data_IF_282967359273
#
_entry.id   IF_282967359273
#
_cell.length_a   1.000
_cell.length_b   1.000
_cell.length_c   1.000
_cell.angle_alpha   90.00
_cell.angle_beta   90.00
_cell.angle_gamma   90.00
#
_symmetry.space_group_name_H-M   'P 1'
#
loop_
_entity.id
_entity.type
_entity.pdbx_description
1 polymer ?
#
# COMPACT_ATOMS: atom_id res chain seq x y z
N UNK A 1 -10.99 -25.20 -0.80
CA UNK A 1 -11.25 -23.82 -1.76
C UNK A 1 -10.20 -23.73 -2.96
N UNK A 2 -10.64 -23.36 -4.10
CA UNK A 2 -10.26 -22.69 -5.67
C UNK A 2 -10.27 -21.47 -6.36
N UNK A 3 -9.84 -20.34 -5.69
CA UNK A 3 -10.64 -19.34 -6.08
C UNK A 3 -9.27 -18.63 -7.63
N UNK A 4 -9.42 -18.57 -8.97
CA UNK A 4 -8.79 -18.26 -10.09
C UNK A 4 -7.98 -16.81 -9.74
N UNK A 5 -6.67 -17.06 -9.89
CA UNK A 5 -5.85 -15.86 -9.46
C UNK A 5 -5.33 -15.00 -11.30
N UNK A 6 -5.53 -15.74 -12.28
CA UNK A 6 -5.63 -15.37 -13.40
C UNK A 6 -6.27 -15.70 -14.71
N UNK A 7 -7.25 -14.97 -14.83
CA UNK A 7 -8.19 -15.28 -15.91
C UNK A 7 -8.04 -14.28 -16.99
N UNK A 8 -7.74 -15.21 -18.65
CA UNK A 8 -7.43 -14.46 -19.52
C UNK A 8 -8.81 -14.11 -20.53
N UNK A 9 -9.82 -15.29 -20.47
CA UNK A 9 -10.68 -15.57 -21.08
C UNK A 9 -12.16 -15.16 -20.22
N UNK A 10 -12.56 -13.55 -20.41
CA UNK A 10 -14.01 -13.92 -19.73
C UNK A 10 -13.70 -13.19 -18.65
N UNK A 11 -14.85 -12.63 -17.95
CA UNK A 11 -14.87 -12.17 -16.23
C UNK A 11 -14.48 -13.62 -15.30
N UNK A 12 -14.11 -12.85 -14.30
CA UNK A 12 -13.09 -13.53 -13.12
C UNK A 12 -14.24 -14.76 -12.46
N UNK A 13 -14.28 -16.23 -12.63
CA UNK A 13 -15.18 -16.90 -12.04
C UNK A 13 -15.12 -16.89 -10.49
N UNK A 14 -16.36 -16.98 -9.67
CA UNK A 14 -16.45 -17.65 -8.37
C UNK A 14 -15.36 -18.62 -7.87
N UNK A 15 -15.18 -18.46 -6.22
CA UNK A 15 -14.19 -19.31 -6.25
C UNK A 15 -14.99 -21.06 -5.75
N UNK A 16 -14.75 -21.74 -5.93
CA UNK A 16 -15.17 -23.58 -5.98
C UNK A 16 -14.93 -23.78 -4.57
N UNK A 17 -15.52 -24.58 -4.23
CA UNK A 17 -15.49 -25.77 -2.93
C UNK A 17 -15.02 -27.12 -3.06
N UNK A 18 -14.24 -27.60 -2.50
CA UNK A 18 -13.64 -28.67 -3.07
C UNK A 18 -13.35 -29.65 -1.23
N UNK A 19 -13.72 -30.66 -1.45
CA UNK A 19 -12.62 -32.06 -0.64
C UNK A 19 -11.86 -33.11 -1.52
N UNK A 20 -11.40 -33.37 -0.67
CA UNK A 20 -10.26 -34.89 -1.26
C UNK A 20 -11.04 -36.13 -0.25
N UNK A 21 -11.21 -36.92 -1.34
CA UNK A 21 -11.87 -38.45 -1.08
C UNK A 21 -11.04 -39.45 -1.61
N UNK A 22 -10.67 -40.84 -0.92
CA UNK A 22 -9.98 -41.56 -1.17
C UNK A 22 -11.27 -42.37 -1.89
N UNK A 23 -10.58 -43.02 -3.33
CA UNK A 23 -11.11 -43.62 -4.65
C UNK A 23 -10.92 -45.65 -3.83
N UNK A 24 -12.05 -46.42 -3.88
CA UNK A 24 -11.75 -47.71 -3.87
C UNK A 24 -10.68 -48.23 -4.25
N UNK A 25 -9.87 -47.26 -5.36
CA UNK A 25 -8.36 -48.19 -5.64
C UNK A 25 -7.30 -47.29 -5.41
N UNK A 26 -7.42 -46.74 -4.22
CA UNK A 26 -6.18 -46.12 -3.18
C UNK A 26 -6.01 -44.95 -3.69
N UNK A 27 -6.83 -44.16 -4.89
CA UNK A 27 -6.46 -42.84 -5.34
C UNK A 27 -7.14 -41.98 -4.63
N UNK A 28 -6.69 -40.66 -4.44
CA UNK A 28 -7.23 -39.48 -3.81
C UNK A 28 -7.73 -38.64 -5.51
N UNK A 29 -9.31 -38.73 -5.12
CA UNK A 29 -10.25 -38.00 -6.26
C UNK A 29 -10.50 -36.38 -5.87
N UNK A 30 -10.53 -35.31 -6.45
CA UNK A 30 -11.37 -34.16 -5.88
C UNK A 30 -12.75 -34.28 -6.38
N UNK A 31 -13.59 -34.02 -5.10
CA UNK A 31 -15.07 -33.88 -4.87
C UNK A 31 -15.19 -32.44 -4.98
N UNK A 32 -16.13 -32.19 -6.09
CA UNK A 32 -17.01 -30.08 -6.09
C UNK A 32 -18.25 -30.27 -4.88
N UNK A 33 -18.07 -29.68 -4.02
CA UNK A 33 -19.09 -29.45 -3.33
C UNK A 33 -19.67 -28.49 -4.03
N UNK A 34 -21.43 -28.54 -3.89
CA UNK A 34 -22.45 -28.15 -4.26
C UNK A 34 -22.39 -26.62 -4.39
N UNK A 35 -21.83 -25.87 -5.15
CA UNK A 35 -22.55 -24.04 -4.63
C UNK A 35 -20.68 -23.41 -4.95
N UNK A 36 -21.17 -21.81 -4.83
CA UNK A 36 -19.54 -20.88 -5.04
C UNK A 36 -19.60 -20.58 -3.67
N UNK A 37 -17.90 -20.44 -3.26
CA UNK A 37 -17.40 -19.52 -2.20
C UNK A 37 -17.65 -18.46 -2.20
N UNK A 38 -18.10 -17.37 -1.58
CA UNK A 38 -18.19 -16.09 -1.64
C UNK A 38 -16.81 -15.44 -1.54
N UNK A 39 -15.55 -16.56 -1.22
CA UNK A 39 -14.21 -16.31 -0.89
C UNK A 39 -13.59 -16.04 -2.29
N UNK A 40 -13.25 -14.36 -2.53
CA UNK A 40 -12.16 -13.75 -3.08
C UNK A 40 -10.53 -14.36 -3.44
N UNK A 41 -9.91 -14.29 -4.45
CA UNK A 41 -8.74 -14.55 -4.19
C UNK A 41 -7.68 -13.85 -3.61
N UNK A 42 -7.78 -12.65 -3.36
CA UNK A 42 -7.63 -11.25 -2.47
C UNK A 42 -8.12 -11.59 -1.45
N UNK A 43 -8.93 -12.55 -0.85
CA UNK A 43 -9.68 -12.83 0.79
C UNK A 43 -8.54 -13.49 1.09
N UNK A 44 -8.67 -14.84 0.22
CA UNK A 44 -7.55 -16.12 0.39
C UNK A 44 -6.05 -15.83 0.65
N UNK A 45 -5.63 -14.81 -0.61
CA UNK A 45 -4.01 -14.07 -0.14
C UNK A 45 -4.15 -12.66 1.05
N UNK A 46 -4.79 -12.96 1.33
CA UNK A 46 -4.81 -11.74 2.79
C UNK A 46 -4.33 -12.11 3.49
N UNK A 47 -3.34 -11.68 4.54
CA UNK A 47 -2.56 -11.99 5.47
C UNK A 47 -4.03 -11.94 6.81
N UNK A 48 -4.27 -12.45 7.48
CA UNK A 48 -5.63 -12.65 8.49
C UNK A 48 -5.30 -10.94 9.06
N UNK A 49 -6.45 -10.54 8.31
CA UNK A 49 -6.27 -9.16 9.56
C UNK A 49 -7.21 -9.05 10.60
N UNK A 50 -6.76 -9.31 11.56
CA UNK A 50 -7.25 -8.61 12.71
C UNK A 50 -8.57 -8.33 13.21
N UNK A 51 -9.30 -8.75 13.19
CA UNK A 51 -11.17 -8.66 13.19
C UNK A 51 -11.04 -6.76 13.91
N UNK A 52 -10.31 -6.58 15.44
CA UNK A 52 -10.18 -5.59 15.73
C UNK A 52 -9.60 -4.25 14.98
N UNK A 53 -8.36 -4.73 13.98
CA UNK A 53 -8.16 -3.52 13.27
C UNK A 53 -8.95 -3.15 11.85
N UNK A 54 -10.21 -4.34 11.41
CA UNK A 54 -11.07 -4.08 11.00
C UNK A 54 -12.12 -3.35 11.68
N UNK A 55 -12.57 -3.59 12.42
CA UNK A 55 -13.35 -2.41 13.74
C UNK A 55 -12.80 -1.40 13.40
N UNK A 56 -11.54 -1.01 13.80
CA UNK A 56 -10.90 0.09 14.31
C UNK A 56 -11.39 0.97 12.42
N UNK A 57 -10.58 0.55 11.40
CA UNK A 57 -11.15 0.86 10.20
C UNK A 57 -12.80 1.33 10.13
N UNK A 58 -13.55 0.79 10.15
CA UNK A 58 -14.91 0.93 9.72
C UNK A 58 -15.33 1.92 10.84
N UNK A 59 -14.88 2.02 11.91
CA UNK A 59 -15.05 3.27 13.51
C UNK A 59 -14.65 4.57 12.65
N UNK A 60 -13.36 4.48 12.01
CA UNK A 60 -12.81 6.20 11.41
C UNK A 60 -13.63 5.94 10.12
N UNK A 61 -13.87 5.25 8.86
CA UNK A 61 -14.97 5.22 7.67
C UNK A 61 -16.36 6.19 8.71
N UNK A 62 -16.79 5.83 9.79
CA UNK A 62 -18.26 6.08 10.14
C UNK A 62 -17.95 7.33 10.75
N UNK A 63 -16.64 7.94 11.39
CA UNK A 63 -16.56 9.53 12.03
C UNK A 63 -16.23 10.78 10.62
N UNK A 64 -15.49 9.50 9.72
CA UNK A 64 -14.77 10.93 8.64
C UNK A 64 -16.13 11.22 7.34
N UNK A 65 -17.18 10.13 7.19
CA UNK A 65 -18.23 10.16 6.59
C UNK A 65 -19.24 11.49 7.76
N UNK A 66 -19.17 10.97 9.10
CA UNK A 66 -20.34 12.06 9.54
C UNK A 66 -19.81 13.33 9.39
N UNK A 67 -18.62 13.65 9.74
CA UNK A 67 -17.89 15.21 9.88
C UNK A 67 -18.31 15.46 8.27
N UNK A 68 -17.94 14.62 7.50
CA UNK A 68 -17.78 15.16 5.56
C UNK A 68 -18.95 15.38 5.01
N UNK A 69 -19.93 14.72 6.07
CA UNK A 69 -21.22 14.45 5.35
C UNK A 69 -22.10 15.98 4.83
N UNK A 70 -21.68 17.02 5.84
CA UNK A 70 -22.28 18.02 5.51
C UNK A 70 -21.23 18.83 4.53
N UNK A 71 -20.16 18.95 4.32
CA UNK A 71 -20.02 19.31 2.99
C UNK A 71 -18.01 19.17 3.48
N UNK A 72 -17.34 20.11 2.02
CA UNK A 72 -15.85 20.62 2.46
C UNK A 72 -15.49 20.70 3.86
N UNK A 73 -14.35 20.15 4.33
CA UNK A 73 -13.80 20.71 5.80
C UNK A 73 -12.56 21.04 5.68
N UNK A 74 -11.76 22.03 6.53
CA UNK A 74 -10.72 22.40 6.41
C UNK A 74 -10.09 21.38 7.36
N UNK A 75 -9.26 20.50 6.95
CA UNK A 75 -8.09 20.30 7.73
C UNK A 75 -7.36 20.51 8.82
N UNK A 76 -7.11 21.77 8.74
CA UNK A 76 -6.30 22.41 10.01
C UNK A 76 -4.63 22.62 9.45
N UNK A 77 -3.99 23.43 10.58
CA UNK A 77 -3.27 23.17 10.47
C UNK A 77 -2.41 22.10 11.17
N UNK A 78 -1.58 21.07 10.60
CA UNK A 78 -0.79 19.89 11.81
C UNK A 78 -1.80 19.14 11.35
N UNK A 79 -2.13 18.17 9.94
CA UNK A 79 -3.54 17.50 10.37
C UNK A 79 -4.25 17.47 11.53
N UNK A 80 -5.12 18.80 11.92
CA UNK A 80 -6.03 18.72 13.43
C UNK A 80 -6.95 18.55 12.73
N UNK A 81 -8.04 18.39 11.75
CA UNK A 81 -9.05 17.11 11.47
C UNK A 81 -8.55 15.25 11.79
N UNK A 82 -7.57 15.29 10.88
CA UNK A 82 -7.17 13.79 10.97
C UNK A 82 -6.89 13.43 12.52
N UNK A 83 -5.93 14.45 13.41
CA UNK A 83 -5.95 14.23 14.95
C UNK A 83 -7.91 13.47 15.19
N UNK A 84 -8.68 15.06 15.54
CA UNK A 84 -9.93 15.06 15.73
C UNK A 84 -10.68 13.67 15.63
N UNK A 85 -10.44 13.25 14.17
CA UNK A 85 -11.22 11.69 13.16
C UNK A 85 -10.74 10.73 14.18
N UNK A 86 -9.14 10.57 14.85
CA UNK A 86 -8.71 9.54 15.35
C UNK A 86 -8.85 9.80 16.92
N UNK A 87 -8.97 10.69 17.49
CA UNK A 87 -9.55 10.96 18.94
C UNK A 87 -10.92 10.46 18.90
N UNK A 88 -11.88 10.77 17.97
CA UNK A 88 -12.93 10.65 18.18
C UNK A 88 -13.69 9.38 18.15
N UNK A 89 -12.44 8.63 16.56
CA UNK A 89 -12.72 7.32 16.58
C UNK A 89 -11.75 6.49 17.75
N UNK A 90 -11.14 6.96 18.27
CA UNK A 90 -10.22 5.72 19.18
C UNK A 90 -9.73 5.47 18.28
N UNK A 91 -8.78 5.94 16.94
CA UNK A 91 -7.90 4.77 16.58
C UNK A 91 -6.72 5.28 16.05
N UNK A 92 -5.62 4.52 15.84
CA UNK A 92 -4.52 5.45 15.24
C UNK A 92 -4.53 6.33 14.10
N UNK A 93 -3.63 7.66 13.85
CA UNK A 93 -3.57 8.24 12.49
C UNK A 93 -3.00 7.17 11.72
N UNK A 94 -2.65 6.41 11.37
CA UNK A 94 -2.18 5.06 10.29
C UNK A 94 -3.60 4.91 9.85
N UNK A 95 -4.45 4.39 10.86
CA UNK A 95 -5.95 4.16 10.56
C UNK A 95 -7.27 5.14 10.05
N UNK A 96 -6.89 6.07 10.14
CA UNK A 96 -7.32 7.11 9.29
C UNK A 96 -6.76 7.53 8.53
N UNK A 97 -5.26 7.26 7.81
CA UNK A 97 -5.52 7.18 6.89
C UNK A 97 -6.01 6.34 5.39
N UNK A 98 -5.76 5.00 6.50
CA UNK A 98 -6.52 3.73 5.96
C UNK A 98 -8.36 4.01 5.09
N UNK A 99 -8.62 4.96 6.34
CA UNK A 99 -10.01 5.27 6.38
C UNK A 99 -10.34 6.13 5.23
N UNK A 100 -9.54 7.32 5.19
CA UNK A 100 -9.45 8.17 4.05
C UNK A 100 -9.19 7.68 2.53
N UNK A 101 -8.44 6.60 2.61
CA UNK A 101 -8.16 5.84 1.02
C UNK A 101 -9.44 5.08 0.65
N UNK A 102 -9.74 4.44 1.56
CA UNK A 102 -11.07 3.38 1.43
C UNK A 102 -12.04 4.45 1.13
N UNK A 103 -11.92 5.67 1.65
CA UNK A 103 -13.37 6.21 1.35
C UNK A 103 -13.48 7.03 0.08
N UNK A 104 -12.45 7.36 -0.32
CA UNK A 104 -11.95 8.16 -1.60
C UNK A 104 -11.83 9.13 -1.07
N UNK A 105 -11.85 9.62 0.09
CA UNK A 105 -11.66 11.44 0.39
C UNK A 105 -10.51 11.82 0.00
N UNK A 106 -10.99 13.01 -0.92
CA UNK A 106 -10.55 14.21 -1.56
C UNK A 106 -9.60 14.91 -0.98
N UNK A 107 -8.23 15.18 -1.02
CA UNK A 107 -8.13 16.81 -0.25
C UNK A 107 -7.44 17.34 -1.35
N UNK A 108 -8.36 18.56 -1.02
CA UNK A 108 -8.19 19.77 -2.31
C UNK A 108 -7.78 20.98 -1.36
N UNK A 109 -6.75 21.89 -2.52
CA UNK A 109 -6.06 22.80 -2.02
C UNK A 109 -6.99 24.17 -2.37
N UNK A 110 -7.50 25.19 -1.52
CA UNK A 110 -8.33 26.53 -1.60
C UNK A 110 -7.70 27.51 -2.10
N UNK A 111 -6.52 27.21 -3.08
CA UNK A 111 -6.05 28.74 -3.69
C UNK A 111 -4.56 28.77 -2.79
N UNK A 112 -3.99 29.83 -3.43
CA UNK A 112 -2.50 30.63 -2.74
C UNK A 112 -2.97 31.01 -1.58
N UNK A 113 -2.59 30.76 -0.25
CA UNK A 113 -3.26 30.75 0.75
C UNK A 113 -4.07 29.99 2.19
N UNK A 114 -4.71 29.50 1.38
CA UNK A 114 -5.97 28.68 1.79
C UNK A 114 -5.23 27.41 1.86
N UNK A 115 -6.00 27.25 2.91
CA UNK A 115 -5.45 25.49 3.84
C UNK A 115 -6.51 24.50 3.13
N UNK A 116 -5.89 23.49 3.37
CA UNK A 116 -6.39 21.83 2.72
C UNK A 116 -7.19 21.84 3.25
N UNK A 117 -8.70 21.47 2.34
CA UNK A 117 -10.11 20.65 2.81
C UNK A 117 -10.30 19.59 2.33
N UNK A 118 -10.68 18.60 3.22
CA UNK A 118 -11.20 17.29 2.72
C UNK A 118 -12.61 16.94 2.57
N UNK A 119 -13.15 16.58 1.27
CA UNK A 119 -14.70 16.34 0.96
C UNK A 119 -14.56 14.82 0.61
N UNK A 120 -15.57 14.05 0.53
CA UNK A 120 -16.44 13.17 0.09
C UNK A 120 -16.66 13.43 -1.64
N UNK A 121 -16.55 12.15 -2.14
CA UNK A 121 -16.79 12.18 -3.39
C UNK A 121 -18.52 12.26 -3.84
N UNK A 122 -18.80 13.54 -4.12
CA UNK A 122 -20.16 13.05 -4.57
C UNK A 122 -20.42 12.37 -5.98
N UNK A 123 -21.24 11.30 -5.54
CA UNK A 123 -21.78 10.49 -6.44
C UNK A 123 -20.86 9.07 -6.79
N UNK A 124 -21.69 8.40 -6.23
CA UNK A 124 -21.32 6.72 -7.03
C UNK A 124 -20.18 6.48 -8.31
N UNK A 125 -19.02 5.99 -7.73
CA UNK A 125 -18.78 4.50 -8.54
C UNK A 125 -17.47 4.96 -9.30
N UNK A 126 -16.19 5.18 -8.96
CA UNK A 126 -15.34 3.85 -9.37
C UNK A 126 -13.34 3.94 -8.55
N UNK A 127 -13.24 2.80 -8.52
CA UNK A 127 -11.81 3.31 -7.66
C UNK A 127 -10.61 3.56 -8.34
N UNK A 128 -9.63 3.94 -7.79
CA UNK A 128 -8.04 3.83 -8.68
C UNK A 128 -7.10 2.79 -7.23
N UNK A 129 -6.33 2.52 -8.03
CA UNK A 129 -5.68 1.74 -6.44
C UNK A 129 -4.49 2.76 -5.88
N UNK A 130 -4.01 2.34 -4.86
CA UNK A 130 -2.99 2.61 -4.17
C UNK A 130 -1.37 2.22 -4.81
N UNK A 131 -1.02 2.32 -6.00
CA UNK A 131 -0.15 3.08 -6.00
C UNK A 131 0.94 3.37 -5.63
N UNK A 132 1.61 3.30 -4.52
CA UNK A 132 2.09 4.40 -3.94
C UNK A 132 3.34 3.73 -4.84
N UNK A 133 3.77 4.21 -5.92
CA UNK A 133 5.20 4.78 -6.36
C UNK A 133 6.23 5.57 -5.60
N UNK A 134 6.70 5.06 -4.66
CA UNK A 134 8.04 5.80 -4.59
C UNK A 134 9.05 6.23 -5.23
N UNK A 135 8.48 6.82 -6.30
CA UNK A 135 9.67 7.22 -7.27
C UNK A 135 10.03 8.39 -7.10
N UNK A 136 11.04 8.18 -5.97
CA UNK A 136 12.17 9.25 -5.55
C UNK A 136 13.84 8.85 -5.33
N UNK A 137 13.57 7.72 -5.50
CA UNK A 137 15.24 7.07 -5.64
C UNK A 137 16.11 7.39 -6.71
N UNK A 138 16.89 7.97 -6.45
CA UNK A 138 17.86 8.89 -7.15
C UNK A 138 18.31 7.42 -8.14
N UNK A 139 18.96 8.49 -9.27
CA UNK A 139 19.47 7.76 -10.22
C UNK A 139 20.27 6.58 -10.40
N UNK A 140 19.57 6.10 -11.73
CA UNK A 140 20.73 4.65 -12.52
C UNK A 140 21.71 5.19 -13.30
N UNK A 141 22.98 5.10 -13.38
CA UNK A 141 23.83 5.07 -14.31
C UNK A 141 24.58 3.73 -14.02
N UNK A 142 24.89 2.52 -15.12
CA UNK A 142 25.97 1.99 -15.07
C UNK A 142 26.55 2.02 -16.64
N UNK A 143 27.95 1.56 -17.05
CA UNK A 143 28.33 0.72 -17.23
C UNK A 143 29.77 0.47 -17.13
N UNK A 144 30.22 -0.76 -16.23
CA UNK A 144 31.35 -1.07 -16.11
C UNK A 144 32.09 -1.21 -17.56
N UNK A 145 33.86 -1.38 -16.95
CA UNK A 145 34.39 -2.22 -18.09
C UNK A 145 36.10 -2.17 -17.08
N UNK A 146 36.64 -3.43 -16.71
CA UNK A 146 37.60 -3.32 -16.05
C UNK A 146 38.90 -3.54 -16.94
N UNK A 147 40.10 -3.71 -16.37
CA UNK A 147 41.68 -4.27 -16.66
C UNK A 147 42.22 -2.97 -17.35
N UNK A 148 43.20 -2.88 -16.51
CA UNK A 148 44.73 -3.24 -16.07
C UNK A 148 45.68 -2.92 -15.19
N UNK A 149 46.13 -4.44 -14.43
CA UNK A 149 46.75 -4.14 -13.20
C UNK A 149 48.61 -3.74 -13.77
N UNK A 150 49.19 -3.53 -12.73
CA UNK A 150 50.26 -3.52 -12.62
C UNK A 150 51.03 -2.46 -11.53
N UNK A 151 51.46 -2.46 -10.55
CA UNK A 151 52.59 -2.16 -9.76
C UNK A 151 54.08 -2.85 -10.55
N UNK A 152 55.49 -2.10 -10.58
CA UNK A 152 56.01 -1.93 -9.10
C UNK A 152 56.84 -0.51 -8.99
N UNK A 153 57.37 -0.68 -7.72
CA UNK A 153 58.36 0.14 -7.05
C UNK A 153 60.00 0.62 -7.67
N UNK A 154 59.84 2.23 -7.19
CA UNK A 154 61.45 2.27 -6.64
C UNK A 154 61.52 3.28 -6.27
N UNK A 155 62.79 3.41 -5.49
CA UNK A 155 63.42 4.43 -4.32
C UNK A 155 64.50 5.54 -4.21
N UNK A 156 64.24 6.48 -3.62
CA UNK A 156 65.86 7.17 -3.43
C UNK A 156 64.71 9.02 -4.01
N UNK A 157 65.55 9.73 -3.82
CA UNK A 157 66.53 10.66 -3.03
C UNK A 157 65.97 11.97 -2.40
N UNK A 158 66.20 12.53 -0.84
CA UNK A 158 66.25 13.77 -0.62
C UNK A 158 67.62 14.00 -1.28
N UNK A 159 67.44 15.58 -1.49
CA UNK A 159 68.10 16.36 -0.68
C UNK A 159 67.51 17.11 -0.04
N UNK A 160 68.22 17.83 1.23
CA UNK A 160 67.90 18.91 1.92
C UNK A 160 69.35 20.14 1.34
N UNK A 161 68.39 21.38 1.57
CA UNK A 161 69.18 22.40 2.25
C UNK A 161 67.86 23.37 2.51
N UNK A 162 68.13 24.41 3.69
CA UNK A 162 68.75 25.36 4.34
C UNK A 162 67.59 26.59 3.18
N UNK A 163 67.23 27.89 4.28
CA UNK A 163 67.91 28.15 5.55
C UNK A 163 66.79 29.62 5.45
N UNK A 164 66.76 30.73 6.78
CA UNK A 164 66.65 31.44 7.20
C UNK A 164 65.21 32.40 6.78
N UNK A 165 64.44 32.96 7.20
CA UNK A 165 64.74 33.75 8.62
C UNK A 165 63.02 33.70 9.08
#
# INVERSE_FOLDING_TARGET
MLAPLKTNIGPKPPALSYRLEEAPNGVVRVVWEAGECGLTTAQLLAAPTDDEQRSQVNEACRVMTELLSDGPVPAGPGDALKRRIAEEAGVSLRTVDTAKAKLGVISRKEGLGAGWVWMLPAGRWQAYPQDRQAAGVTTFAPPLRSSHEAAPAQRALQPAFEEVL
#
